data_IF_765465314540
#
_entry.id   IF_765465314540
#
_cell.length_a   1.000
_cell.length_b   1.000
_cell.length_c   1.000
_cell.angle_alpha   90.00
_cell.angle_beta   90.00
_cell.angle_gamma   90.00
#
_symmetry.space_group_name_H-M   'P 1'
#
loop_
_entity.id
_entity.type
_entity.pdbx_description
1 polymer ?
#
# COMPACT_ATOMS: atom_id res chain seq x y z
N UNK A 1 3.74 -13.27 -5.71
CA UNK A 1 4.89 -13.28 -4.34
C UNK A 1 5.29 -12.16 -4.05
N UNK A 2 4.82 -11.63 -3.18
CA UNK A 2 4.99 -10.16 -2.18
C UNK A 2 6.67 -10.43 -1.70
N UNK A 3 7.80 -9.77 -2.18
CA UNK A 3 8.86 -9.52 -1.29
C UNK A 3 9.42 -7.75 -1.09
N UNK A 4 8.82 -7.42 0.17
CA UNK A 4 9.29 -6.12 0.63
C UNK A 4 10.83 -5.95 0.64
N UNK A 5 11.62 -6.84 1.00
CA UNK A 5 12.79 -6.95 1.28
C UNK A 5 13.99 -5.65 0.56
N UNK A 6 13.28 -6.14 -1.32
CA UNK A 6 13.83 -5.57 -1.96
C UNK A 6 13.31 -4.04 -2.35
N UNK A 7 12.90 -3.54 -1.57
CA UNK A 7 12.66 -2.07 -1.38
C UNK A 7 13.31 -1.34 0.00
N UNK A 8 13.80 -2.10 0.40
CA UNK A 8 15.03 -1.92 2.02
C UNK A 8 16.10 -1.71 1.87
N UNK A 9 16.98 -2.59 0.67
CA UNK A 9 17.89 -2.17 0.60
C UNK A 9 18.64 -1.03 -0.42
N UNK A 10 16.91 -0.56 -1.40
CA UNK A 10 17.52 0.15 -2.66
C UNK A 10 17.16 1.48 -1.58
N UNK A 11 18.27 2.46 -1.66
CA UNK A 11 18.70 3.63 -1.54
C UNK A 11 17.58 4.79 -2.66
N UNK A 12 17.15 4.17 -3.20
CA UNK A 12 16.06 4.37 -4.45
C UNK A 12 14.93 5.31 -3.84
N UNK A 13 15.11 6.54 -3.11
CA UNK A 13 13.81 7.65 -2.93
C UNK A 13 12.90 7.36 -3.99
N UNK A 14 11.50 7.32 -3.64
CA UNK A 14 10.61 7.64 -4.86
C UNK A 14 10.59 8.90 -5.36
N UNK A 15 11.49 9.81 -5.12
CA UNK A 15 11.47 11.26 -6.21
C UNK A 15 12.24 11.39 -7.22
N UNK A 16 11.83 10.08 -8.34
CA UNK A 16 11.91 9.63 -9.56
C UNK A 16 13.55 9.74 -9.94
N UNK A 17 14.62 9.75 -9.07
CA UNK A 17 15.93 9.89 -9.52
C UNK A 17 16.54 8.66 -9.59
N UNK A 18 15.92 7.16 -9.54
CA UNK A 18 15.83 5.95 -9.84
C UNK A 18 14.71 5.29 -10.99
N UNK A 19 15.71 4.79 -11.54
CA UNK A 19 14.78 4.27 -13.13
C UNK A 19 14.30 2.83 -12.60
N UNK A 20 14.78 2.73 -11.63
CA UNK A 20 14.38 0.78 -11.24
C UNK A 20 12.79 0.99 -10.70
N UNK A 21 12.52 2.22 -10.35
CA UNK A 21 11.18 2.74 -9.53
C UNK A 21 10.16 3.72 -10.12
N UNK A 22 9.82 3.75 -11.18
CA UNK A 22 9.23 5.19 -12.09
C UNK A 22 7.71 4.63 -11.67
N UNK A 23 7.11 4.85 -10.66
CA UNK A 23 5.58 4.04 -10.42
C UNK A 23 4.50 5.85 -10.49
N UNK A 24 5.52 7.05 -10.16
CA UNK A 24 4.89 8.41 -10.04
C UNK A 24 6.05 9.52 -11.04
N UNK A 25 6.20 8.74 -12.13
CA UNK A 25 6.89 9.52 -13.19
C UNK A 25 8.31 9.94 -12.14
N UNK A 26 9.11 10.47 -13.73
CA UNK A 26 10.41 10.65 -13.35
C UNK A 26 10.69 12.22 -13.63
N UNK A 27 11.54 12.89 -13.32
CA UNK A 27 12.45 14.18 -13.70
C UNK A 27 11.07 15.23 -13.34
N UNK A 28 10.59 16.37 -14.36
CA UNK A 28 9.71 17.37 -14.42
C UNK A 28 9.14 16.58 -14.63
N UNK A 29 7.87 15.54 -14.88
CA UNK A 29 7.18 14.92 -14.80
C UNK A 29 6.67 14.15 -13.96
N UNK A 30 7.04 14.29 -13.05
CA UNK A 30 6.91 13.36 -11.70
C UNK A 30 5.38 14.25 -11.36
N UNK A 31 4.67 13.54 -10.00
CA UNK A 31 3.52 13.65 -9.46
C UNK A 31 3.57 14.67 -8.75
N UNK A 32 2.95 15.78 -9.11
CA UNK A 32 3.49 16.89 -8.09
C UNK A 32 2.64 16.63 -6.36
N UNK A 33 2.03 15.54 -6.13
CA UNK A 33 0.97 15.37 -5.36
C UNK A 33 1.68 14.14 -4.45
N UNK A 34 2.98 13.44 -5.22
CA UNK A 34 4.12 12.53 -4.47
C UNK A 34 3.80 12.89 -2.99
N UNK A 35 4.33 14.01 -2.62
CA UNK A 35 4.76 13.64 -1.41
C UNK A 35 3.33 13.76 -0.25
N UNK A 36 2.26 14.08 -0.46
CA UNK A 36 0.73 14.31 -0.15
C UNK A 36 0.19 12.54 -0.31
N UNK A 37 0.42 11.80 -1.16
CA UNK A 37 0.31 10.55 -1.23
C UNK A 37 0.65 9.51 -0.45
N UNK A 38 2.14 9.81 -0.38
CA UNK A 38 3.39 9.32 0.29
C UNK A 38 2.36 9.43 2.25
N UNK A 39 2.20 10.39 2.11
CA UNK A 39 1.80 10.53 3.92
C UNK A 39 0.72 9.68 4.07
N UNK A 40 -0.69 9.98 3.24
CA UNK A 40 -1.20 9.14 3.21
C UNK A 40 -1.53 7.92 3.02
N UNK A 41 -0.61 7.67 2.40
CA UNK A 41 -0.23 6.00 2.18
C UNK A 41 -0.29 5.34 3.57
N UNK A 42 1.22 5.98 4.03
CA UNK A 42 1.53 5.67 5.25
C UNK A 42 0.57 5.40 6.30
N UNK A 43 0.04 6.76 6.76
CA UNK A 43 -1.01 6.87 7.41
C UNK A 43 -2.65 5.78 7.41
N UNK A 44 -2.71 5.96 6.14
CA UNK A 44 -3.87 4.56 6.15
C UNK A 44 -3.48 3.23 6.51
N UNK A 45 -2.08 3.13 6.10
CA UNK A 45 -1.23 1.65 6.28
C UNK A 45 -1.20 1.56 7.91
N UNK A 46 -0.84 2.26 8.68
CA UNK A 46 -0.98 2.64 10.31
C UNK A 46 -1.90 2.55 10.69
N UNK A 47 -3.35 3.04 10.43
CA UNK A 47 -4.10 3.09 10.55
C UNK A 47 -4.95 1.70 10.64
N UNK A 48 -4.69 1.09 8.99
CA UNK A 48 -5.14 -0.31 9.43
C UNK A 48 -5.01 -1.47 10.05
N UNK A 49 -3.30 -1.43 10.13
CA UNK A 49 -2.51 -2.32 10.58
C UNK A 49 -2.54 -2.35 12.66
N UNK A 50 -2.92 -1.00 13.01
CA UNK A 50 -3.31 -0.40 14.44
C UNK A 50 -4.62 -0.89 14.90
N UNK A 51 -5.30 -0.49 14.35
CA UNK A 51 -7.04 -0.18 14.54
C UNK A 51 -7.81 -1.55 14.08
N UNK A 52 -7.06 -2.24 12.97
CA UNK A 52 -7.96 -3.89 12.64
C UNK A 52 -7.39 -5.11 13.13
N UNK A 53 -7.66 -6.38 13.55
CA UNK A 53 -7.03 -7.39 13.73
C UNK A 53 -7.54 -8.50 12.54
N UNK A 54 -6.47 -8.68 11.67
CA UNK A 54 -6.85 -8.96 10.36
C UNK A 54 -6.34 -10.72 10.67
N UNK A 55 -8.00 -11.00 10.15
CA UNK A 55 -8.07 -12.71 9.90
C UNK A 55 -8.03 -13.19 8.56
N UNK A 56 -7.32 -13.91 7.89
CA UNK A 56 -7.45 -14.74 7.06
C UNK A 56 -8.23 -15.85 6.80
N UNK A 57 -9.54 -16.02 6.46
CA UNK A 57 -10.68 -16.60 5.52
C UNK A 57 -9.95 -17.35 4.97
N UNK A 58 -9.24 -19.23 5.29
CA UNK A 58 -8.78 -19.54 4.20
C UNK A 58 -9.57 -20.20 2.78
N UNK A 59 -11.16 -20.18 3.61
CA UNK A 59 -11.61 -20.77 2.85
C UNK A 59 -12.57 -20.22 1.92
N UNK A 60 -13.41 -19.10 1.60
CA UNK A 60 -14.43 -17.98 1.18
C UNK A 60 -14.22 -17.47 -0.03
N UNK A 61 -14.59 -18.18 -1.12
CA UNK A 61 -14.53 -16.94 -2.11
C UNK A 61 -14.95 -15.34 -1.85
N UNK A 62 -13.92 -14.83 -3.00
CA UNK A 62 -13.42 -13.50 -2.61
C UNK A 62 -14.88 -12.32 -2.18
N UNK A 63 -16.06 -12.95 -2.79
CA UNK A 63 -17.41 -12.58 -3.11
C UNK A 63 -18.01 -12.80 -1.94
N UNK A 64 -18.05 -14.04 -0.68
CA UNK A 64 -18.32 -13.87 0.57
C UNK A 64 -17.90 -13.52 1.73
N UNK A 65 -16.64 -13.53 1.28
CA UNK A 65 -15.44 -13.08 2.61
C UNK A 65 -15.63 -11.01 2.49
N UNK A 66 -16.09 -10.48 1.87
CA UNK A 66 -16.58 -9.01 2.00
C UNK A 66 -17.69 -8.92 2.59
N UNK A 67 -19.21 -9.55 1.92
CA UNK A 67 -20.25 -9.60 2.85
C UNK A 67 -20.26 -9.91 3.96
N UNK A 68 -19.72 -11.07 4.51
CA UNK A 68 -19.34 -11.49 5.77
C UNK A 68 -18.67 -10.53 6.71
N UNK A 69 -17.74 -9.37 6.65
CA UNK A 69 -16.78 -8.71 6.81
C UNK A 69 -17.44 -7.42 7.41
N UNK A 70 -18.28 -6.55 5.95
CA UNK A 70 -19.58 -5.77 6.46
C UNK A 70 -20.46 -6.38 7.83
N UNK A 71 -21.03 -7.61 7.52
CA UNK A 71 -22.25 -7.93 8.48
C UNK A 71 -21.65 -8.10 10.00
N UNK A 72 -20.12 -8.58 10.26
CA UNK A 72 -19.63 -8.15 11.39
C UNK A 72 -19.39 -7.36 12.11
N UNK A 73 -18.98 -5.73 11.06
CA UNK A 73 -18.60 -4.63 11.43
C UNK A 73 -20.26 -3.59 11.90
N UNK A 74 -21.79 -4.75 11.93
CA UNK A 74 -22.71 -3.84 12.19
C UNK A 74 -23.22 -4.38 13.21
#
# INVERSE_FOLDING_TARGET
MFIPKGFLECDNNFKGNSFELITFGASKRIFPGLPLAHRAMHLMVESLVRNFEWKFVDELKPEVAIANAVAAAT
#
